data_IF_928076468200
#
_entry.id   IF_928076468200
#
_cell.length_a   1.000
_cell.length_b   1.000
_cell.length_c   1.000
_cell.angle_alpha   90.00
_cell.angle_beta   90.00
_cell.angle_gamma   90.00
#
_symmetry.space_group_name_H-M   'P 1'
#
loop_
_entity.id
_entity.type
_entity.pdbx_description
1 polymer ?
#
# COMPACT_ATOMS: atom_id res chain seq x y z
N UNK A 1 0.72 15.10 -35.37
CA UNK A 1 2.00 16.04 -35.59
C UNK A 1 3.08 16.36 -34.28
N UNK A 2 2.63 16.38 -33.01
CA UNK A 2 3.63 16.92 -32.04
C UNK A 2 4.00 15.86 -31.47
N UNK A 3 4.01 14.91 -31.00
CA UNK A 3 4.35 13.40 -30.77
C UNK A 3 5.46 12.77 -31.80
N UNK A 4 5.21 13.18 -33.28
CA UNK A 4 5.92 12.90 -34.14
C UNK A 4 7.23 13.37 -34.44
N UNK A 5 7.40 15.00 -33.45
CA UNK A 5 8.49 16.00 -33.90
C UNK A 5 8.98 15.72 -32.56
N UNK A 6 8.75 15.37 -31.48
CA UNK A 6 8.83 15.44 -29.96
C UNK A 6 9.02 14.64 -29.14
N UNK A 7 9.48 12.58 -29.36
CA UNK A 7 9.10 11.65 -28.87
C UNK A 7 9.16 11.24 -27.87
N UNK A 8 8.81 12.60 -26.61
CA UNK A 8 9.07 11.92 -25.03
C UNK A 8 8.07 11.95 -24.04
N UNK A 9 7.99 10.90 -23.76
CA UNK A 9 6.99 10.34 -22.30
C UNK A 9 6.50 11.60 -21.81
N UNK A 10 6.72 12.35 -21.27
CA UNK A 10 6.18 14.13 -21.20
C UNK A 10 4.88 14.56 -22.35
N UNK A 11 5.54 14.18 -23.65
CA UNK A 11 4.28 14.78 -25.06
C UNK A 11 3.79 13.55 -24.99
N UNK A 12 3.59 12.32 -24.89
CA UNK A 12 2.51 10.99 -24.50
C UNK A 12 1.59 11.23 -23.96
N UNK A 13 2.34 11.67 -22.84
CA UNK A 13 0.51 11.68 -21.45
C UNK A 13 0.43 12.83 -21.78
N UNK A 14 0.68 14.08 -22.35
CA UNK A 14 -0.36 15.18 -22.66
C UNK A 14 -1.22 15.04 -23.22
N UNK A 15 -0.65 14.30 -24.71
CA UNK A 15 -1.15 13.67 -25.75
C UNK A 15 -2.46 12.58 -25.00
N UNK A 16 -1.78 11.72 -24.41
CA UNK A 16 -3.01 10.47 -23.79
C UNK A 16 -4.58 11.61 -22.69
N UNK A 17 -3.48 12.12 -22.10
CA UNK A 17 -4.59 12.89 -21.04
C UNK A 17 -6.05 13.77 -21.60
N UNK A 18 -5.17 14.29 -22.66
CA UNK A 18 -6.25 15.89 -23.72
C UNK A 18 -7.14 14.66 -24.75
N UNK A 19 -6.64 13.01 -25.03
CA UNK A 19 -7.70 12.37 -25.99
C UNK A 19 -8.49 11.47 -25.08
N UNK A 20 -8.13 11.08 -23.89
CA UNK A 20 -8.67 10.25 -22.71
C UNK A 20 -9.94 11.37 -22.35
N UNK A 21 -9.75 12.74 -22.10
CA UNK A 21 -11.05 13.61 -21.43
C UNK A 21 -11.91 13.74 -22.80
N UNK A 22 -11.59 13.96 -24.43
CA UNK A 22 -12.25 13.98 -25.35
C UNK A 22 -13.33 12.48 -25.10
N UNK A 23 -12.83 11.39 -25.02
CA UNK A 23 -13.56 10.08 -24.74
C UNK A 23 -14.12 9.78 -23.89
N UNK A 24 -13.71 10.25 -22.81
CA UNK A 24 -14.71 9.88 -21.64
C UNK A 24 -15.06 10.66 -20.48
N UNK A 25 -15.41 12.01 -20.92
CA UNK A 25 -15.62 12.93 -20.05
C UNK A 25 -17.05 12.92 -19.34
N UNK A 26 -16.96 12.59 -18.17
CA UNK A 26 -18.01 12.34 -16.91
C UNK A 26 -18.16 13.76 -16.40
N UNK A 27 -19.13 15.08 -17.01
CA UNK A 27 -19.42 15.72 -16.06
C UNK A 27 -20.55 17.18 -17.32
N UNK A 28 -21.89 16.81 -16.34
CA UNK A 28 -22.95 18.05 -17.00
C UNK A 28 -22.47 19.35 -17.73
N UNK A 29 -20.68 19.74 -17.33
CA UNK A 29 -20.79 20.76 -17.87
C UNK A 29 -19.67 20.64 -18.64
N UNK A 30 -19.24 21.26 -19.82
CA UNK A 30 -18.48 21.81 -21.01
C UNK A 30 -17.83 19.83 -21.96
N UNK A 31 -18.41 19.85 -22.89
CA UNK A 31 -17.86 20.30 -23.92
C UNK A 31 -19.15 20.22 -24.95
N UNK A 32 -19.88 21.43 -25.18
CA UNK A 32 -21.61 21.18 -25.93
C UNK A 32 -20.37 21.80 -27.81
N UNK A 33 -19.08 21.75 -27.72
CA UNK A 33 -18.50 21.78 -29.21
C UNK A 33 -18.60 20.84 -30.57
N UNK A 34 -19.33 19.52 -30.07
CA UNK A 34 -19.30 18.60 -31.13
C UNK A 34 -20.50 17.73 -31.29
N UNK A 35 -21.96 18.59 -30.70
CA UNK A 35 -23.12 17.75 -30.81
C UNK A 35 -24.11 17.99 -32.39
N UNK A 36 -23.24 17.86 -33.40
CA UNK A 36 -23.38 17.95 -34.66
C UNK A 36 -23.37 17.02 -35.63
N UNK A 37 -22.59 16.16 -35.10
CA UNK A 37 -21.95 15.05 -36.33
C UNK A 37 -21.86 13.79 -35.44
N UNK A 38 -22.29 12.60 -36.31
CA UNK A 38 -22.02 11.29 -35.69
C UNK A 38 -20.82 11.04 -35.51
N UNK A 39 -20.14 10.80 -34.00
CA UNK A 39 -18.90 10.90 -33.53
C UNK A 39 -18.73 9.18 -33.54
N UNK A 40 -17.66 9.05 -34.79
CA UNK A 40 -17.03 7.86 -34.76
C UNK A 40 -15.75 7.62 -33.98
N UNK A 41 -16.45 7.31 -32.94
CA UNK A 41 -15.73 6.81 -31.61
C UNK A 41 -14.52 5.82 -32.33
N UNK A 42 -14.82 5.29 -32.95
CA UNK A 42 -13.79 3.76 -33.81
C UNK A 42 -12.48 4.44 -34.03
N UNK A 43 -12.90 5.59 -34.91
CA UNK A 43 -11.40 5.86 -35.68
C UNK A 43 -10.60 6.56 -34.25
N UNK A 44 -11.13 7.06 -33.09
CA UNK A 44 -10.21 7.94 -32.39
C UNK A 44 -10.06 7.06 -31.30
N UNK A 45 -10.53 6.04 -30.97
CA UNK A 45 -10.20 4.84 -30.67
C UNK A 45 -8.73 4.12 -31.13
N UNK A 46 -8.60 4.43 -32.26
CA UNK A 46 -7.49 3.50 -33.35
C UNK A 46 -6.46 4.41 -33.20
N UNK A 47 -6.45 5.74 -32.92
CA UNK A 47 -5.54 7.08 -33.18
C UNK A 47 -5.29 6.52 -31.68
N UNK A 48 -5.67 6.71 -30.50
CA UNK A 48 -4.54 6.81 -29.14
C UNK A 48 -4.46 5.44 -29.01
N UNK A 49 -4.93 4.20 -29.57
CA UNK A 49 -3.83 2.69 -29.95
C UNK A 49 -3.03 3.21 -29.95
N UNK A 50 -2.78 3.38 -30.91
CA UNK A 50 -1.24 4.27 -31.94
C UNK A 50 -0.54 4.62 -31.15
N UNK A 51 -1.13 6.14 -30.22
CA UNK A 51 -0.18 6.47 -29.57
C UNK A 51 0.72 6.14 -28.43
N UNK A 52 -0.03 4.91 -28.00
CA UNK A 52 0.49 3.92 -26.88
C UNK A 52 1.65 3.00 -27.27
N UNK A 53 1.02 2.50 -28.21
CA UNK A 53 1.73 1.78 -29.13
C UNK A 53 3.03 2.26 -29.77
N UNK A 54 2.99 3.54 -29.80
CA UNK A 54 4.43 4.00 -30.57
C UNK A 54 5.00 4.81 -29.27
N UNK A 55 4.42 4.82 -28.14
CA UNK A 55 5.26 4.99 -26.87
C UNK A 55 6.38 3.50 -26.67
N UNK A 56 5.35 2.30 -26.38
CA UNK A 56 5.84 1.46 -26.35
C UNK A 56 7.11 1.06 -27.35
N UNK A 57 7.18 1.37 -28.43
CA UNK A 57 8.10 1.26 -29.25
C UNK A 57 9.19 2.12 -29.47
N UNK A 58 8.95 3.50 -28.47
CA UNK A 58 10.15 4.65 -28.87
C UNK A 58 10.80 4.03 -26.79
N UNK A 59 9.61 3.54 -26.26
CA UNK A 59 10.69 2.79 -25.41
C UNK A 59 10.57 4.33 -24.20
N UNK A 60 9.55 4.92 -24.59
CA UNK A 60 8.58 6.14 -23.96
C UNK A 60 7.84 6.18 -22.94
N UNK A 61 7.76 4.40 -22.71
CA UNK A 61 6.32 4.32 -22.04
C UNK A 61 6.94 4.14 -20.09
N UNK A 62 6.07 5.04 -19.83
CA UNK A 62 6.20 5.25 -18.46
C UNK A 62 5.05 4.36 -17.50
N UNK A 63 5.09 4.02 -16.52
CA UNK A 63 4.48 3.57 -15.16
C UNK A 63 2.78 4.22 -15.71
N UNK A 64 2.38 5.45 -15.56
CA UNK A 64 1.18 6.20 -15.45
C UNK A 64 0.44 6.18 -16.99
N UNK A 65 1.72 5.94 -18.29
CA UNK A 65 1.04 5.92 -19.59
C UNK A 65 0.93 3.95 -19.60
N UNK A 66 1.38 3.49 -19.27
CA UNK A 66 0.93 1.88 -19.24
C UNK A 66 -0.37 1.67 -18.35
N UNK A 67 -0.24 1.99 -16.98
CA UNK A 67 -2.17 2.16 -16.66
C UNK A 67 -2.88 2.62 -17.04
N UNK A 68 -2.75 4.39 -18.26
CA UNK A 68 -3.86 4.44 -19.23
C UNK A 68 -3.89 3.47 -20.35
N UNK A 69 -2.93 3.20 -20.97
CA UNK A 69 -3.12 2.00 -22.15
C UNK A 69 -3.89 0.71 -21.61
N UNK A 70 -3.61 0.10 -20.77
CA UNK A 70 -4.13 -1.30 -19.79
C UNK A 70 -5.88 -0.66 -19.75
N UNK A 71 -6.03 0.53 -18.90
CA UNK A 71 -7.42 0.91 -18.60
C UNK A 71 -7.89 1.03 -19.58
N UNK A 72 -7.61 1.77 -20.73
CA UNK A 72 -7.81 2.06 -22.13
C UNK A 72 -8.91 0.34 -22.50
N UNK A 73 -8.31 -0.05 -23.10
CA UNK A 73 -8.36 -1.91 -22.94
C UNK A 73 -9.78 -1.89 -22.20
N UNK A 74 -9.22 -1.97 -21.00
CA UNK A 74 -10.73 -2.62 -19.78
C UNK A 74 -11.84 -1.82 -20.34
N UNK A 75 -11.94 -0.61 -20.80
CA UNK A 75 -12.73 0.11 -20.44
C UNK A 75 -13.79 -0.21 -22.07
N UNK A 76 -12.93 -0.29 -23.09
CA UNK A 76 -13.38 -0.73 -24.01
C UNK A 76 -13.71 -1.89 -24.43
N UNK A 77 -13.23 -2.82 -23.52
CA UNK A 77 -13.65 -4.72 -23.52
C UNK A 77 -15.00 -4.75 -22.34
N UNK A 78 -15.05 -3.77 -21.66
CA UNK A 78 -16.06 -3.17 -20.98
C UNK A 78 -17.92 -3.28 -21.80
N UNK A 79 -17.48 -2.07 -22.98
CA UNK A 79 -18.89 -2.22 -24.19
C UNK A 79 -18.70 -3.87 -24.54
N UNK A 80 -20.53 -4.25 -24.62
CA UNK A 80 -20.96 -5.48 -24.74
C UNK A 80 -20.31 -6.28 -26.53
N UNK A 81 -19.85 -5.35 -27.25
CA UNK A 81 -19.37 -6.03 -28.49
C UNK A 81 -17.90 -6.37 -28.52
N UNK A 82 -17.24 -6.53 -27.53
CA UNK A 82 -16.04 -6.97 -27.63
C UNK A 82 -14.96 -7.81 -26.23
N UNK A 83 -15.80 -8.70 -25.99
CA UNK A 83 -15.42 -9.80 -25.02
C UNK A 83 -13.89 -10.39 -25.37
N UNK A 84 -13.18 -10.34 -26.61
CA UNK A 84 -11.81 -10.06 -26.86
C UNK A 84 -10.78 -9.06 -26.01
N UNK A 85 -11.38 -8.13 -25.87
CA UNK A 85 -10.38 -7.22 -25.62
C UNK A 85 -10.30 -7.16 -23.76
N UNK A 86 -10.90 -7.74 -23.17
CA UNK A 86 -10.80 -7.94 -21.76
C UNK A 86 -8.97 -9.05 -21.75
N UNK A 87 -9.41 -9.57 -22.26
CA UNK A 87 -8.66 -10.75 -22.33
C UNK A 87 -6.89 -9.95 -23.02
N UNK A 88 -6.83 -9.44 -24.29
CA UNK A 88 -5.87 -8.55 -24.59
C UNK A 88 -5.53 -7.66 -24.02
N UNK A 89 -6.49 -7.18 -22.89
CA UNK A 89 -6.04 -5.63 -21.74
C UNK A 89 -5.13 -6.82 -20.57
N UNK A 90 -5.62 -7.93 -20.77
CA UNK A 90 -4.91 -9.00 -18.82
C UNK A 90 -3.32 -9.46 -20.00
N UNK A 91 -3.40 -9.49 -21.28
CA UNK A 91 -1.87 -10.03 -21.77
C UNK A 91 -1.32 -9.39 -21.77
N UNK A 92 -1.60 -7.82 -21.94
CA UNK A 92 -0.75 -6.72 -21.84
C UNK A 92 0.00 -6.51 -21.12
N UNK A 93 -1.03 -6.65 -19.73
CA UNK A 93 -0.49 -6.02 -18.20
C UNK A 93 0.02 -6.41 -17.86
N UNK A 94 0.26 -7.98 -17.87
CA UNK A 94 1.11 -9.57 -17.92
C UNK A 94 2.51 -8.85 -18.74
N UNK A 95 2.78 -8.53 -20.04
CA UNK A 95 3.08 -8.16 -20.98
C UNK A 95 4.22 -7.26 -20.03
N UNK A 96 3.71 -6.35 -20.08
CA UNK A 96 4.16 -4.75 -18.66
C UNK A 96 5.25 -4.73 -18.17
N UNK A 97 4.34 -5.90 -16.72
CA UNK A 97 5.09 -6.07 -15.57
C UNK A 97 6.06 -7.02 -15.98
N UNK A 98 5.62 -7.90 -16.26
CA UNK A 98 6.94 -9.13 -16.48
C UNK A 98 8.40 -8.86 -17.73
N UNK A 99 8.02 -7.50 -18.12
CA UNK A 99 8.89 -6.98 -19.20
C UNK A 99 9.48 -5.55 -18.43
N UNK A 100 9.18 -4.67 -19.45
CA UNK A 100 10.04 -3.40 -18.94
C UNK A 100 9.37 -2.89 -17.95
N UNK A 101 8.26 -2.62 -17.38
CA UNK A 101 7.73 -2.24 -16.01
C UNK A 101 7.41 -3.38 -14.91
N UNK A 102 8.76 -4.06 -14.94
CA UNK A 102 8.49 -5.27 -13.76
C UNK A 102 8.97 -4.25 -12.26
N UNK A 103 9.27 -3.12 -12.38
CA UNK A 103 9.21 -2.49 -10.98
C UNK A 103 8.26 -1.57 -10.66
N UNK A 104 7.11 -1.16 -11.58
CA UNK A 104 5.83 -0.26 -11.71
C UNK A 104 5.12 -0.83 -11.11
N UNK A 105 5.02 -0.50 -8.99
CA UNK A 105 3.94 -0.88 -8.45
C UNK A 105 2.60 -0.43 -8.91
N UNK A 106 2.10 0.82 -9.19
CA UNK A 106 0.56 1.14 -10.03
C UNK A 106 0.46 -0.17 -11.21
N UNK A 107 1.21 -0.13 -11.61
CA UNK A 107 0.94 -1.46 -13.03
C UNK A 107 0.57 -2.81 -12.29
N UNK A 108 1.11 -3.31 -11.05
CA UNK A 108 0.81 -4.74 -10.75
C UNK A 108 -0.55 -4.33 -10.09
N UNK A 109 -0.46 -3.13 -8.74
CA UNK A 109 -2.12 -2.40 -8.85
C UNK A 109 -3.28 -3.51 -9.75
N UNK A 110 -2.86 -2.57 -10.74
CA UNK A 110 -3.82 -2.57 -12.05
C UNK A 110 -3.80 -3.76 -12.31
N UNK A 111 -2.92 -4.77 -12.52
CA UNK A 111 -2.90 -5.85 -12.65
C UNK A 111 -3.54 -7.03 -11.79
N UNK A 112 -3.30 -6.96 -10.77
CA UNK A 112 -4.07 -7.32 -8.90
C UNK A 112 -5.89 -7.03 -9.39
N UNK A 113 -6.08 -6.03 -9.34
CA UNK A 113 -7.26 -5.50 -9.80
C UNK A 113 -8.11 -6.07 -11.05
N UNK A 114 -7.31 -6.40 -12.35
CA UNK A 114 -8.25 -7.60 -13.08
C UNK A 114 -8.52 -9.08 -12.93
N UNK A 115 -6.92 -9.20 -12.42
CA UNK A 115 -7.59 -10.85 -11.86
C UNK A 115 -8.63 -11.27 -10.62
N UNK A 116 -8.41 -10.00 -9.92
CA UNK A 116 -9.36 -10.46 -8.86
C UNK A 116 -10.98 -9.84 -9.55
N UNK A 117 -11.07 -9.32 -10.17
CA UNK A 117 -12.58 -8.65 -10.88
C UNK A 117 -12.94 -9.77 -11.73
N UNK A 118 -11.77 -10.21 -12.42
CA UNK A 118 -12.16 -11.77 -13.43
C UNK A 118 -12.72 -12.64 -13.12
N UNK A 119 -12.60 -12.94 -11.16
CA UNK A 119 -12.42 -14.67 -11.37
C UNK A 119 -13.93 -13.73 -10.32
N UNK A 120 -14.03 -12.91 -9.83
CA UNK A 120 -15.22 -12.48 -9.40
C UNK A 120 -16.30 -12.90 -10.44
N UNK A 121 -16.24 -12.05 -11.61
CA UNK A 121 -17.41 -12.30 -12.82
C UNK A 121 -17.56 -13.61 -13.30
N UNK A 122 -16.56 -14.53 -13.41
CA UNK A 122 -16.44 -15.78 -14.00
C UNK A 122 -16.79 -16.93 -12.88
N UNK A 123 -17.29 -16.58 -12.09
CA UNK A 123 -17.84 -17.62 -10.87
C UNK A 123 -19.03 -17.23 -9.76
N UNK A 124 -20.12 -17.73 -10.62
CA UNK A 124 -21.66 -16.89 -9.95
C UNK A 124 -21.93 -17.62 -8.54
N UNK A 125 -21.51 -18.53 -8.09
CA UNK A 125 -22.07 -19.50 -7.29
C UNK A 125 -20.81 -19.54 -6.20
N UNK A 126 -19.53 -19.73 -6.65
CA UNK A 126 -18.42 -20.42 -5.65
C UNK A 126 -17.00 -19.36 -5.55
N UNK A 127 -17.11 -18.18 -4.59
CA UNK A 127 -16.17 -17.36 -4.52
C UNK A 127 -14.83 -17.90 -4.28
N UNK A 128 -13.87 -17.33 -5.23
CA UNK A 128 -12.21 -18.20 -4.91
C UNK A 128 -12.22 -19.49 -4.76
N UNK A 129 -11.87 -20.08 -5.57
CA UNK A 129 -11.81 -21.94 -5.39
C UNK A 129 -10.32 -21.64 -5.19
N UNK A 130 -9.60 -22.96 -4.75
CA UNK A 130 -8.11 -23.09 -3.80
C UNK A 130 -7.30 -23.09 -5.32
N UNK A 131 -7.63 -23.14 -6.38
CA UNK A 131 -6.80 -22.88 -7.76
C UNK A 131 -7.01 -21.53 -7.70
N UNK A 132 -7.89 -20.87 -8.01
CA UNK A 132 -8.02 -19.34 -7.97
C UNK A 132 -6.89 -18.34 -6.93
N UNK A 133 -6.95 -18.90 -6.14
CA UNK A 133 -6.08 -18.27 -4.87
C UNK A 133 -5.04 -18.60 -4.77
N UNK A 134 -4.68 -19.78 -5.32
CA UNK A 134 -3.46 -20.11 -6.07
C UNK A 134 -2.69 -19.47 -7.04
N UNK A 135 -3.35 -19.21 -7.98
CA UNK A 135 -2.78 -18.33 -9.34
C UNK A 135 -2.92 -17.00 -8.89
N UNK A 136 -3.25 -16.23 -8.02
CA UNK A 136 -3.43 -15.19 -7.49
C UNK A 136 -2.21 -15.01 -6.67
N UNK A 137 -2.08 -15.81 -5.37
CA UNK A 137 -0.71 -16.17 -4.97
C UNK A 137 0.17 -16.15 -5.52
N UNK A 138 0.78 -16.40 -6.18
CA UNK A 138 2.09 -17.31 -7.34
C UNK A 138 1.86 -15.37 -7.80
N UNK A 139 1.01 -14.95 -8.44
CA UNK A 139 1.31 -13.40 -8.72
C UNK A 139 1.62 -12.39 -7.71
N UNK A 140 1.12 -12.39 -6.81
CA UNK A 140 1.86 -11.32 -5.68
C UNK A 140 3.02 -11.97 -5.59
N UNK A 141 3.51 -13.05 -4.92
CA UNK A 141 4.68 -13.75 -5.12
C UNK A 141 5.70 -13.49 -5.66
N UNK A 142 5.37 -13.20 -6.98
CA UNK A 142 6.13 -12.41 -8.18
C UNK A 142 6.65 -11.12 -8.21
N UNK A 143 5.22 -10.24 -7.99
CA UNK A 143 5.39 -8.65 -7.46
C UNK A 143 5.80 -8.29 -6.53
N UNK A 144 5.64 -9.02 -5.26
CA UNK A 144 5.96 -8.41 -4.44
C UNK A 144 7.90 -8.23 -3.81
N UNK A 145 8.10 -9.45 -4.41
CA UNK A 145 10.06 -9.01 -4.29
C UNK A 145 10.41 -8.31 -4.70
N UNK A 146 9.97 -7.87 -6.32
CA UNK A 146 10.52 -7.12 -6.97
C UNK A 146 10.06 -5.14 -6.70
N UNK A 147 9.37 -4.97 -6.08
CA UNK A 147 8.89 -3.60 -5.71
C UNK A 147 9.36 -3.55 -3.80
N UNK A 148 9.81 -1.89 -4.10
CA UNK A 148 10.02 -1.61 -3.10
C UNK A 148 9.14 -1.36 -2.01
N UNK A 149 9.07 -1.84 -0.65
CA UNK A 149 7.83 -1.66 0.31
C UNK A 149 7.15 -0.47 0.57
N UNK A 150 7.27 0.44 0.30
CA UNK A 150 6.57 1.78 0.13
C UNK A 150 5.74 2.15 -1.27
N UNK A 151 5.65 1.46 -2.32
CA UNK A 151 5.60 1.84 -3.46
C UNK A 151 5.04 0.44 -3.42
N UNK A 152 4.52 -0.42 -2.38
CA UNK A 152 3.91 -1.99 -3.11
C UNK A 152 2.86 -2.04 -2.25
N UNK A 153 2.54 -1.00 -0.90
CA UNK A 153 2.20 -1.01 0.24
C UNK A 153 0.75 -1.01 -0.10
N UNK A 154 -0.03 -0.61 -1.08
CA UNK A 154 -1.19 -1.00 -1.80
C UNK A 154 -1.70 -2.31 -1.99
N UNK A 155 -0.61 -2.92 -2.68
CA UNK A 155 -0.21 -4.40 -3.07
C UNK A 155 -0.65 -5.70 -1.98
N UNK A 156 0.26 -5.22 -1.03
CA UNK A 156 0.87 -5.61 0.18
C UNK A 156 -0.60 -5.80 1.03
N UNK A 157 -1.99 -4.42 1.49
CA UNK A 157 -2.95 -4.49 2.03
C UNK A 157 -3.96 -5.28 1.04
N UNK A 158 -3.79 -5.07 -0.12
CA UNK A 158 -4.78 -5.88 -1.06
C UNK A 158 -4.38 -7.71 -1.01
N UNK A 159 -3.35 -8.17 -1.07
CA UNK A 159 -3.12 -9.59 -0.59
C UNK A 159 -3.37 -9.85 0.66
N UNK A 160 -3.09 -8.92 2.06
CA UNK A 160 -3.05 -9.45 3.02
C UNK A 160 -4.93 -9.62 3.08
N UNK A 161 -5.80 -8.83 2.67
CA UNK A 161 -7.17 -8.78 2.57
C UNK A 161 -7.74 -9.88 1.84
N UNK A 162 -7.28 -10.43 1.16
CA UNK A 162 -7.61 -11.68 0.14
C UNK A 162 -7.22 -12.94 0.81
N UNK A 163 -6.01 -12.69 1.57
CA UNK A 163 -5.68 -14.27 2.10
C UNK A 163 -5.94 -14.28 3.46
N UNK A 164 -6.20 -13.51 4.04
CA UNK A 164 -6.72 -13.57 5.38
C UNK A 164 -7.09 -14.26 6.51
N UNK A 165 -8.08 -15.18 5.48
CA UNK A 165 -8.97 -16.79 5.67
C UNK A 165 -8.14 -17.64 5.61
N UNK A 166 -7.09 -17.28 4.93
CA UNK A 166 -6.26 -18.92 4.33
C UNK A 166 -4.89 -18.39 5.25
N UNK A 167 -5.09 -19.63 6.38
CA UNK A 167 -3.35 -19.17 7.31
C UNK A 167 -2.48 -19.67 6.65
N UNK A 168 -2.48 -20.94 5.28
CA UNK A 168 -1.16 -21.23 4.87
C UNK A 168 -0.95 -20.05 4.31
N UNK A 169 -1.49 -19.34 3.02
CA UNK A 169 -1.68 -18.25 2.26
C UNK A 169 -0.91 -16.98 3.20
N UNK A 170 -1.66 -16.73 4.47
CA UNK A 170 -1.48 -15.69 4.92
C UNK A 170 0.10 -16.13 5.62
N UNK A 171 0.80 -17.14 6.10
CA UNK A 171 1.59 -17.28 6.88
C UNK A 171 2.60 -17.59 5.85
N UNK A 172 2.52 -17.30 4.41
CA UNK A 172 4.14 -17.12 3.68
C UNK A 172 4.01 -15.87 2.81
N UNK A 173 2.55 -15.05 3.25
CA UNK A 173 2.51 -13.72 2.99
C UNK A 173 3.61 -12.74 4.17
N UNK A 174 3.39 -13.19 5.22
CA UNK A 174 3.98 -12.30 6.70
C UNK A 174 5.82 -12.81 6.54
N UNK A 175 5.65 -14.37 6.14
CA UNK A 175 7.15 -14.78 5.63
C UNK A 175 7.78 -14.02 5.07
N UNK A 176 7.63 -13.34 3.91
CA UNK A 176 7.76 -12.80 2.54
C UNK A 176 7.49 -11.23 3.31
N UNK A 177 7.03 -10.51 3.86
CA UNK A 177 7.09 -9.49 4.41
C UNK A 177 8.24 -8.81 4.98
N UNK A 178 8.11 -9.66 6.06
CA UNK A 178 9.29 -10.39 6.98
C UNK A 178 11.24 -10.40 6.19
N UNK A 179 11.16 -10.80 5.32
CA UNK A 179 12.53 -10.85 4.62
C UNK A 179 12.30 -9.40 3.87
N UNK A 180 11.44 -9.21 3.35
CA UNK A 180 11.69 -7.81 2.71
C UNK A 180 12.08 -6.63 3.49
N UNK A 181 11.40 -6.43 4.81
CA UNK A 181 11.30 -5.53 6.04
C UNK A 181 12.99 -5.37 6.78
N UNK A 182 13.72 -7.07 6.90
CA UNK A 182 14.61 -6.66 7.04
C UNK A 182 15.85 -6.58 6.29
N UNK A 183 15.60 -6.39 4.85
CA UNK A 183 16.74 -5.66 3.85
C UNK A 183 15.98 -4.29 3.59
N UNK A 184 14.89 -3.93 4.06
CA UNK A 184 14.23 -2.29 3.78
C UNK A 184 15.36 -1.37 4.97
N UNK A 185 16.08 -1.72 5.73
CA UNK A 185 17.35 -1.17 5.96
C UNK A 185 16.44 0.56 7.21
N UNK A 186 16.05 -0.08 8.23
CA UNK A 186 15.83 0.82 9.46
C UNK A 186 14.37 2.05 8.99
N UNK A 187 14.32 2.24 7.81
CA UNK A 187 13.03 2.92 7.55
C UNK A 187 11.81 3.14 7.40
N UNK A 188 11.09 4.25 8.43
CA UNK A 188 9.76 3.68 8.17
C UNK A 188 8.76 2.57 7.52
N UNK A 189 9.27 2.72 6.01
CA UNK A 189 8.83 2.39 4.48
C UNK A 189 8.40 0.61 5.63
N UNK A 190 7.39 0.63 4.84
CA UNK A 190 6.84 -0.92 5.71
C UNK A 190 6.39 -0.80 7.09
N UNK A 191 6.28 0.13 7.98
CA UNK A 191 5.23 0.42 9.10
C UNK A 191 3.96 -0.06 9.15
N UNK A 192 3.65 0.47 7.88
CA UNK A 192 2.26 0.42 7.87
C UNK A 192 1.41 -1.43 7.30
N UNK A 193 2.67 -2.24 6.80
CA UNK A 193 2.33 -3.19 6.34
C UNK A 193 2.71 -4.46 7.38
N UNK A 194 3.78 -3.94 8.05
CA UNK A 194 3.90 -4.67 9.50
C UNK A 194 2.82 -4.55 10.39
N UNK A 195 1.99 -3.33 10.81
CA UNK A 195 1.22 -2.89 11.69
C UNK A 195 -0.16 -4.05 10.94
N UNK A 196 -0.39 -3.70 9.82
CA UNK A 196 -1.93 -4.64 9.13
C UNK A 196 -1.79 -5.74 9.49
N UNK A 197 -0.40 -6.26 9.38
CA UNK A 197 -0.22 -7.83 9.62
C UNK A 197 -0.88 -8.22 11.17
N UNK A 198 0.16 -7.25 12.25
CA UNK A 198 -0.12 -7.79 13.59
C UNK A 198 -1.84 -7.12 13.49
N UNK A 199 -2.29 -6.59 12.87
CA UNK A 199 -3.87 -6.11 13.09
C UNK A 199 -4.91 -6.89 12.47
N UNK A 200 -4.49 -7.37 11.47
CA UNK A 200 -5.69 -8.65 10.85
C UNK A 200 -5.05 -10.07 12.24
N UNK A 201 -3.56 -10.85 12.71
CA UNK A 201 -3.62 -11.78 13.57
C UNK A 201 -4.39 -10.97 14.78
N UNK A 202 -4.39 -9.92 15.41
CA UNK A 202 -5.23 -9.70 16.32
C UNK A 202 -6.81 -9.66 16.45
N UNK A 203 -7.43 -9.56 15.23
CA UNK A 203 -8.66 -9.63 14.98
C UNK A 203 -9.16 -11.40 14.33
N UNK A 204 -7.55 -12.36 14.08
CA UNK A 204 -8.35 -13.45 13.68
C UNK A 204 -7.98 -14.35 15.03
N UNK A 205 -6.78 -14.29 15.57
CA UNK A 205 -6.05 -15.08 16.11
C UNK A 205 -5.77 -14.74 18.07
N UNK A 206 -6.19 -13.62 18.29
CA UNK A 206 -6.34 -12.25 19.37
C UNK A 206 -5.01 -12.06 19.87
N UNK A 207 -5.23 -11.13 21.26
CA UNK A 207 -3.82 -10.28 21.63
C UNK A 207 -2.83 -10.98 22.09
N UNK A 208 -3.18 -12.84 22.29
CA UNK A 208 -1.56 -13.58 22.46
C UNK A 208 -0.74 -13.54 21.58
N UNK A 209 -1.73 -14.06 20.19
CA UNK A 209 -0.69 -13.60 19.05
C UNK A 209 -0.39 -12.76 18.81
N UNK A 210 -1.41 -11.70 18.49
CA UNK A 210 -0.34 -10.21 18.23
C UNK A 210 0.80 -9.92 19.08
N UNK A 211 0.86 -10.35 19.74
CA UNK A 211 1.94 -9.68 20.64
C UNK A 211 3.22 -10.61 20.38
N UNK A 212 3.52 -11.72 20.39
CA UNK A 212 3.79 -12.89 19.76
C UNK A 212 4.42 -11.98 18.45
N UNK A 213 3.42 -11.76 17.31
CA UNK A 213 3.88 -11.59 16.10
C UNK A 213 4.42 -9.95 16.18
N UNK A 214 3.88 -9.04 16.75
CA UNK A 214 5.11 -7.52 16.68
C UNK A 214 6.03 -7.70 17.21
N UNK A 215 6.74 -8.67 18.12
CA UNK A 215 7.62 -8.99 19.37
C UNK A 215 9.18 -9.55 18.08
N UNK A 216 8.29 -10.33 16.68
CA UNK A 216 8.92 -10.64 15.84
C UNK A 216 9.60 -9.67 14.88
N UNK A 217 8.54 -9.17 14.44
CA UNK A 217 8.68 -7.74 14.02
C UNK A 217 9.84 -6.79 14.68
N UNK A 218 9.67 -6.81 15.48
CA UNK A 218 10.40 -5.55 16.82
C UNK A 218 11.82 -6.40 16.69
N UNK A 219 12.04 -7.17 16.32
CA UNK A 219 13.55 -8.20 16.38
C UNK A 219 14.17 -8.51 15.73
N UNK A 220 13.81 -7.28 14.34
CA UNK A 220 14.48 -7.31 13.09
C UNK A 220 15.39 -6.29 13.19
N UNK A 221 16.50 -6.25 12.15
CA UNK A 221 17.33 -5.46 12.48
C UNK A 221 16.78 -3.61 12.23
N UNK A 222 16.68 -2.40 12.87
CA UNK A 222 16.17 -1.63 13.14
C UNK A 222 15.17 -1.20 12.66
N UNK A 223 13.98 -1.87 13.78
CA UNK A 223 12.47 -1.65 13.88
C UNK A 223 11.81 -0.35 13.53
N UNK A 224 10.74 0.02 12.67
CA UNK A 224 10.48 1.52 12.66
C UNK A 224 10.08 2.16 13.55
N UNK A 225 10.34 3.36 13.30
CA UNK A 225 9.84 4.14 14.63
C UNK A 225 8.38 4.22 14.50
N UNK A 226 7.52 4.36 13.58
CA UNK A 226 5.94 4.58 13.90
C UNK A 226 5.57 2.96 13.78
N UNK A 227 6.56 1.83 13.36
CA UNK A 227 5.94 0.83 14.16
C UNK A 227 6.22 0.68 15.58
N UNK A 228 6.74 0.97 15.95
CA UNK A 228 6.81 0.81 17.68
C UNK A 228 5.29 1.80 18.37
N UNK A 229 5.06 3.09 17.55
CA UNK A 229 4.07 3.68 17.71
C UNK A 229 3.07 2.82 17.68
N UNK A 230 2.63 2.43 16.69
CA UNK A 230 1.42 1.48 16.57
C UNK A 230 1.57 0.34 17.66
N UNK A 231 2.74 -0.53 18.06
CA UNK A 231 2.47 -1.14 19.47
C UNK A 231 2.01 -0.46 20.50
N UNK A 232 2.94 0.30 20.67
CA UNK A 232 2.64 1.36 22.16
C UNK A 232 0.97 1.66 22.30
N UNK A 233 0.30 2.16 20.92
CA UNK A 233 -0.76 2.40 20.77
C UNK A 233 -1.50 1.33 21.37
N UNK A 234 -1.29 0.44 20.65
CA UNK A 234 -2.02 -1.14 20.59
C UNK A 234 -2.26 -1.43 22.22
N UNK A 235 -1.11 -1.61 23.00
CA UNK A 235 -0.91 -2.02 24.14
C UNK A 235 -1.45 -0.79 25.27
N UNK A 236 -1.28 0.19 24.93
CA UNK A 236 -1.94 1.61 26.00
C UNK A 236 -3.75 1.44 25.77
N UNK A 237 -3.98 0.98 24.21
CA UNK A 237 -5.47 1.09 24.58
C UNK A 237 -6.06 0.00 25.17
N UNK A 238 -5.30 -1.48 24.89
CA UNK A 238 -5.54 -2.56 25.83
C UNK A 238 -5.62 -2.17 27.45
N UNK A 239 -4.91 -1.35 27.60
CA UNK A 239 -4.33 -0.82 28.89
C UNK A 239 -5.49 -0.12 29.45
N UNK A 240 -6.22 0.90 28.99
CA UNK A 240 -7.42 1.52 29.38
C UNK A 240 -8.49 0.81 29.17
N UNK A 241 -9.15 -0.52 28.78
CA UNK A 241 -10.19 -1.44 28.46
C UNK A 241 -9.88 -2.48 29.98
N UNK A 242 -8.35 -1.98 30.57
CA UNK A 242 -8.55 -2.99 31.99
C UNK A 242 -7.82 -4.31 31.65
N UNK A 243 -6.88 -4.48 30.43
CA UNK A 243 -6.22 -5.58 30.30
C UNK A 243 -4.51 -5.53 31.38
N UNK A 244 -4.85 -6.41 32.15
CA UNK A 244 -3.44 -6.09 33.22
C UNK A 244 -2.13 -5.83 32.66
N UNK A 245 -1.65 -7.11 31.66
CA UNK A 245 -0.86 -7.01 31.12
C UNK A 245 0.10 -5.76 30.16
N UNK A 246 -1.32 -4.87 29.79
CA UNK A 246 -0.77 -4.13 28.48
C UNK A 246 0.11 -3.06 29.05
N UNK A 247 -0.03 -2.32 30.51
CA UNK A 247 0.33 -1.28 30.76
C UNK A 247 1.97 -1.66 30.96
N UNK A 248 2.24 -2.69 31.74
CA UNK A 248 3.72 -3.35 31.36
C UNK A 248 4.31 -3.65 29.76
N UNK A 249 3.78 -4.08 29.55
CA UNK A 249 4.07 -4.46 27.64
C UNK A 249 4.41 -2.96 27.01
N UNK A 250 3.67 -1.68 27.48
CA UNK A 250 3.44 -0.40 27.11
C UNK A 250 4.74 -0.02 27.68
N UNK A 251 5.15 0.31 28.81
CA UNK A 251 6.68 0.64 29.42
C UNK A 251 7.12 -0.22 28.59
N UNK A 252 7.81 -1.64 28.79
CA UNK A 252 8.93 -2.23 27.71
C UNK A 252 8.83 -1.41 26.08
N UNK A 253 7.67 -1.35 25.63
CA UNK A 253 7.61 -0.88 24.53
C UNK A 253 8.21 0.82 24.16
N UNK A 254 7.96 0.98 25.03
CA UNK A 254 8.93 2.43 25.23
C UNK A 254 9.78 2.73 25.52
N UNK A 255 10.25 1.65 26.65
CA UNK A 255 12.08 1.59 26.91
C UNK A 255 13.19 1.06 25.64
N UNK A 256 11.83 0.19 25.01
CA UNK A 256 12.84 -0.02 23.83
C UNK A 256 13.20 0.87 22.66
N UNK A 257 11.99 1.35 22.58
CA UNK A 257 12.09 2.86 22.06
C UNK A 257 12.83 3.59 22.03
N UNK A 258 12.98 4.02 23.09
CA UNK A 258 14.08 5.15 23.45
C UNK A 258 15.39 4.71 23.72
N UNK A 259 15.67 3.41 23.52
CA UNK A 259 16.64 3.08 23.68
C UNK A 259 17.57 2.85 21.95
N UNK A 260 16.30 2.53 21.28
CA UNK A 260 16.60 2.83 19.69
C UNK A 260 16.66 4.98 19.30
N UNK A 261 15.48 5.32 19.59
CA UNK A 261 15.20 6.47 19.67
C UNK A 261 15.59 7.33 20.62
N UNK A 262 16.61 7.77 21.42
CA UNK A 262 16.25 8.63 22.67
C UNK A 262 16.55 9.94 22.44
N UNK A 263 16.23 10.68 20.98
CA UNK A 263 16.35 11.82 20.38
C UNK A 263 15.22 12.59 20.14
N UNK A 264 14.09 11.29 20.08
CA UNK A 264 12.19 11.75 19.75
C UNK A 264 11.72 12.09 20.89
N UNK A 265 11.60 13.76 21.16
CA UNK A 265 10.95 14.43 22.29
C UNK A 265 9.12 13.71 22.11
N UNK A 266 8.63 13.87 20.86
CA UNK A 266 7.62 13.27 21.25
C UNK A 266 7.28 11.69 22.02
N UNK A 267 8.26 10.88 21.73
CA UNK A 267 8.23 9.62 22.35
C UNK A 267 8.24 10.19 23.40
N UNK A 268 9.13 10.59 24.62
CA UNK A 268 9.26 10.92 25.67
C UNK A 268 7.96 11.74 26.77
N UNK A 269 7.15 12.60 25.46
CA UNK A 269 6.02 13.23 25.42
C UNK A 269 4.72 12.10 26.08
N UNK A 270 4.94 11.61 24.97
CA UNK A 270 4.33 10.22 25.00
C UNK A 270 3.97 9.24 25.86
N UNK A 271 5.04 8.85 26.53
CA UNK A 271 5.47 8.13 27.84
C UNK A 271 4.85 8.81 29.07
N UNK A 272 5.28 9.89 29.28
CA UNK A 272 4.76 10.97 30.50
C UNK A 272 3.54 11.21 30.12
N UNK A 273 2.59 11.07 29.12
CA UNK A 273 1.48 11.29 29.47
C UNK A 273 0.68 9.83 29.43
N UNK A 274 1.47 8.87 29.31
CA UNK A 274 0.43 7.69 29.43
C UNK A 274 0.63 7.12 30.93
N UNK A 275 1.92 7.43 31.48
CA UNK A 275 2.07 7.19 32.98
C UNK A 275 1.31 7.99 34.08
N UNK A 276 1.07 9.51 33.20
CA UNK A 276 -0.23 10.20 33.79
C UNK A 276 -1.64 9.54 34.34
N UNK A 277 -1.77 9.20 32.67
CA UNK A 277 -3.19 8.38 32.86
C UNK A 277 -3.64 7.34 32.97
N UNK A 278 -2.56 6.16 33.19
CA UNK A 278 -2.71 4.85 33.40
C UNK A 278 -1.51 4.58 34.21
N UNK A 279 -0.71 5.10 35.12
CA UNK A 279 0.60 4.68 36.00
C UNK A 279 0.24 5.35 37.70
N UNK A 280 0.98 5.67 37.98
CA UNK A 280 1.38 6.56 39.02
C UNK A 280 2.24 7.88 38.68
N UNK A 281 1.90 9.07 40.04
CA UNK A 281 2.48 10.39 39.59
C UNK A 281 4.02 10.15 40.32
N UNK A 282 4.55 8.98 40.67
CA UNK A 282 5.76 8.56 40.86
C UNK A 282 7.02 8.24 39.38
N UNK A 283 6.03 7.17 39.05
CA UNK A 283 6.57 6.62 37.42
C UNK A 283 6.49 7.63 36.67
N UNK A 284 5.27 8.52 36.71
CA UNK A 284 5.45 10.05 35.49
C UNK A 284 6.74 10.99 36.13
N UNK A 285 6.91 10.99 36.84
CA UNK A 285 7.83 11.83 37.45
C UNK A 285 9.01 11.29 37.12
N UNK A 286 9.80 9.97 37.27
CA UNK A 286 10.52 9.21 36.94
C UNK A 286 11.25 9.42 35.26
N UNK A 287 10.14 9.20 34.01
CA UNK A 287 10.12 9.62 33.11
C UNK A 287 10.50 11.10 32.72
N UNK A 288 9.65 12.02 33.43
CA UNK A 288 10.13 13.22 33.66
C UNK A 288 11.38 13.67 33.55
N UNK A 289 11.91 13.45 34.71
CA UNK A 289 13.29 13.44 35.17
C UNK A 289 14.33 12.75 34.39
N UNK A 290 13.98 11.39 33.72
CA UNK A 290 14.82 10.93 32.42
C UNK A 290 14.84 11.44 30.98
N UNK A 291 13.71 12.05 31.08
CA UNK A 291 13.91 12.91 29.53
C UNK A 291 14.54 14.21 29.60
N UNK A 292 14.60 14.68 30.76
CA UNK A 292 15.65 16.23 31.05
C UNK A 292 16.87 15.53 30.71
N UNK A 293 17.12 14.51 31.45
CA UNK A 293 18.90 14.37 31.41
C UNK A 293 18.91 14.12 30.00
N UNK A 294 18.15 13.56 29.65
CA UNK A 294 18.68 12.72 27.63
C UNK A 294 18.43 13.87 27.29
N UNK A 295 17.53 14.56 27.19
CA UNK A 295 17.54 15.75 26.18
C UNK A 295 18.06 16.73 26.17
N UNK A 296 18.56 17.10 27.72
CA UNK A 296 19.58 18.61 27.69
C UNK A 296 18.80 19.75 27.74
N UNK A 297 17.70 20.10 27.41
CA UNK A 297 16.73 21.53 27.53
C UNK A 297 15.97 21.47 28.66
N UNK A 298 16.00 22.62 29.39
CA UNK A 298 14.54 22.79 30.75
C UNK A 298 13.31 23.14 30.09
N UNK A 299 12.91 22.97 28.46
CA UNK A 299 11.98 23.31 27.91
C UNK A 299 11.64 21.92 27.32
N UNK A 300 12.37 20.61 27.52
CA UNK A 300 12.08 20.00 26.68
C UNK A 300 10.52 18.70 26.69
N UNK A 301 9.59 19.18 27.85
CA UNK A 301 8.93 19.23 27.93
C UNK A 301 7.64 20.45 28.54
N UNK A 302 6.73 21.00 27.74
CA UNK A 302 6.43 22.18 27.97
C UNK A 302 5.11 21.12 28.21
N UNK A 303 4.91 21.45 29.94
CA UNK A 303 3.88 20.50 30.30
C UNK A 303 3.20 22.00 31.15
N UNK A 304 1.62 22.27 30.66
CA UNK A 304 1.00 23.27 30.99
C UNK A 304 1.31 22.96 32.85
N UNK A 305 1.60 23.87 33.96
CA UNK A 305 1.05 23.94 35.06
C UNK A 305 -0.47 24.16 35.51
N UNK A 306 -1.16 23.04 36.08
CA UNK A 306 -2.69 23.18 36.16
C UNK A 306 -2.69 22.88 37.66
#
# INVERSE_FOLDING_TARGET
EAVRRLPTSRMYSLYAKFWMGVLFADTEDSISLFHGGEFDASGFTSCILKVYQNAESSGCLTEDLACQYVSLYLRLGGLEEAPGRLEEARNLAKKLCNGPLSHAADLWNLRASIEMKSLATSTGISSFSKENLSSLFDLFNVALPKLPIPEAEELWHTAMKLFSHEKVYFEKLVKCAMLSLSSAGGNDCGASVSSAIVGWILQRDGIKQARKMYKRFLALPRPSFKFFQYCIELETNLASIGNQDSLVNARKLYDAALDLYPQERELWRNYYNMELKLGTSETANAIYWRARKVLGDSSALDIPHS
#
